data_IF_480071974945
#
_entry.id   IF_480071974945
#
_cell.length_a   1.000
_cell.length_b   1.000
_cell.length_c   1.000
_cell.angle_alpha   90.00
_cell.angle_beta   90.00
_cell.angle_gamma   90.00
#
_symmetry.space_group_name_H-M   'P 1'
#
loop_
_entity.id
_entity.type
_entity.pdbx_description
1 polymer ?
#
# COMPACT_ATOMS: atom_id res chain seq x y z
N UNK A 1 20.14 -16.54 14.83
CA UNK A 1 18.96 -17.10 15.58
C UNK A 1 19.98 -18.37 17.17
N UNK A 2 21.15 -19.38 16.75
CA UNK A 2 21.22 -19.24 17.53
C UNK A 2 22.40 -18.99 18.73
N UNK A 3 22.80 -17.75 18.24
CA UNK A 3 23.83 -16.80 18.70
C UNK A 3 23.05 -16.04 19.67
N UNK A 4 21.68 -15.41 19.78
CA UNK A 4 20.99 -14.84 20.65
C UNK A 4 19.67 -15.40 21.44
N UNK A 5 20.23 -16.96 21.34
CA UNK A 5 19.48 -17.54 22.00
C UNK A 5 17.82 -17.99 21.62
N UNK A 6 17.67 -17.53 20.56
CA UNK A 6 16.15 -17.72 20.37
C UNK A 6 15.57 -19.38 19.58
N UNK A 7 15.25 -19.77 20.24
CA UNK A 7 14.79 -21.14 19.55
C UNK A 7 13.81 -20.93 18.45
N UNK A 8 13.88 -21.73 17.35
CA UNK A 8 13.72 -21.41 15.95
C UNK A 8 13.42 -23.20 15.52
N UNK A 9 12.33 -23.30 14.07
CA UNK A 9 12.11 -24.52 13.87
C UNK A 9 12.78 -24.76 12.09
N UNK A 10 12.86 -25.64 11.59
CA UNK A 10 13.48 -25.05 9.99
C UNK A 10 12.47 -25.58 9.09
N UNK A 11 11.95 -23.94 8.21
CA UNK A 11 11.13 -24.11 7.25
C UNK A 11 11.74 -25.32 6.14
N UNK A 12 12.95 -24.52 5.28
CA UNK A 12 13.47 -25.53 4.49
C UNK A 12 15.07 -25.04 4.35
N UNK A 13 15.56 -25.96 2.98
CA UNK A 13 17.39 -25.55 3.39
C UNK A 13 17.27 -25.03 1.86
N UNK A 14 17.71 -23.55 1.37
CA UNK A 14 18.38 -24.44 -0.20
C UNK A 14 19.50 -24.19 -0.34
N UNK A 15 20.02 -25.19 -1.27
CA UNK A 15 21.26 -24.88 -2.15
C UNK A 15 21.69 -24.67 -3.16
N UNK A 16 22.51 -24.07 -3.63
CA UNK A 16 23.05 -22.87 -4.82
C UNK A 16 24.64 -22.79 -4.47
N UNK A 17 25.19 -22.79 -6.03
CA UNK A 17 26.25 -22.67 -6.39
C UNK A 17 26.89 -21.10 -6.73
N UNK A 18 27.64 -20.62 -6.00
CA UNK A 18 27.77 -19.23 -6.22
C UNK A 18 29.49 -18.94 -6.54
N UNK A 19 30.09 -18.91 -8.21
CA UNK A 19 31.11 -19.37 -8.25
C UNK A 19 31.59 -20.53 -8.78
N UNK A 20 32.76 -20.90 -7.63
CA UNK A 20 33.04 -22.49 -7.27
C UNK A 20 32.87 -22.84 -5.71
N UNK A 21 32.22 -22.19 -4.97
CA UNK A 21 31.99 -22.21 -3.93
C UNK A 21 30.40 -22.95 -3.94
N UNK A 22 30.13 -23.85 -3.03
CA UNK A 22 28.71 -24.46 -2.54
C UNK A 22 28.50 -23.76 -1.49
N UNK A 23 27.35 -23.08 -1.25
CA UNK A 23 26.34 -22.54 -0.31
C UNK A 23 25.05 -23.30 -0.05
N UNK A 24 24.59 -22.89 1.41
CA UNK A 24 23.21 -23.94 1.89
C UNK A 24 23.00 -22.66 3.02
N UNK A 25 21.76 -22.04 2.90
CA UNK A 25 21.11 -21.32 3.47
C UNK A 25 19.52 -22.10 3.92
N UNK A 26 19.57 -22.26 5.64
CA UNK A 26 18.52 -22.43 6.38
C UNK A 26 17.71 -21.51 6.62
N UNK A 27 16.17 -21.77 6.28
CA UNK A 27 14.96 -20.75 6.57
C UNK A 27 14.23 -21.41 7.33
N UNK A 28 14.37 -20.77 8.47
CA UNK A 28 14.04 -20.86 10.15
C UNK A 28 12.90 -20.04 10.26
N UNK A 29 11.68 -20.30 10.81
CA UNK A 29 11.13 -19.46 11.82
C UNK A 29 11.43 -19.10 13.32
N UNK A 30 11.57 -18.27 13.68
CA UNK A 30 11.38 -17.47 15.36
C UNK A 30 10.26 -18.00 15.84
N UNK A 31 11.06 -19.04 17.02
CA UNK A 31 9.77 -19.26 17.93
C UNK A 31 9.42 -18.08 19.22
N UNK A 32 9.27 -17.33 18.60
CA UNK A 32 8.69 -16.17 19.27
C UNK A 32 7.43 -15.12 19.41
N UNK A 33 7.10 -14.91 20.41
CA UNK A 33 5.84 -14.04 19.95
C UNK A 33 6.76 -12.85 19.59
N UNK A 34 6.08 -12.22 18.28
CA UNK A 34 6.44 -11.04 17.47
C UNK A 34 5.94 -10.00 18.88
N UNK A 35 6.80 -8.75 18.51
CA UNK A 35 6.42 -7.73 19.69
C UNK A 35 5.43 -7.10 18.40
N UNK A 36 5.07 -6.19 19.14
CA UNK A 36 3.09 -5.80 18.66
C UNK A 36 3.80 -4.65 17.48
N UNK A 37 4.98 -4.16 17.80
CA UNK A 37 4.98 -2.98 17.36
C UNK A 37 6.95 -3.55 15.83
N UNK A 38 6.47 -4.94 15.79
CA UNK A 38 7.60 -5.23 14.83
C UNK A 38 6.56 -5.66 13.79
N UNK A 39 4.93 -5.53 13.85
CA UNK A 39 4.43 -6.15 13.24
C UNK A 39 3.71 -4.99 11.84
N UNK A 40 4.06 -3.71 12.24
CA UNK A 40 3.66 -2.21 11.84
C UNK A 40 5.01 -2.27 10.66
N UNK A 41 4.40 -2.01 9.67
CA UNK A 41 5.12 -1.97 8.06
C UNK A 41 6.09 -0.67 7.81
N UNK A 42 5.35 0.43 8.13
CA UNK A 42 5.81 1.68 8.49
C UNK A 42 6.99 2.09 9.57
N UNK A 43 7.00 1.06 10.50
CA UNK A 43 8.21 0.74 11.60
C UNK A 43 9.67 0.42 10.81
N UNK A 44 9.67 -0.67 9.89
CA UNK A 44 10.50 -1.10 9.28
C UNK A 44 11.44 -0.18 8.72
N UNK A 45 10.46 0.83 8.09
CA UNK A 45 11.13 2.03 7.11
C UNK A 45 12.08 3.02 7.46
N UNK A 46 11.32 3.19 8.99
CA UNK A 46 11.78 4.57 9.86
C UNK A 46 12.71 4.04 10.97
N UNK A 47 12.34 2.87 11.42
CA UNK A 47 13.74 2.43 12.23
C UNK A 47 15.22 2.56 12.63
N UNK A 48 15.64 2.69 13.53
CA UNK A 48 16.75 2.72 13.35
C UNK A 48 17.18 1.39 13.98
N UNK A 49 16.79 0.91 14.44
CA UNK A 49 16.90 -0.68 15.10
C UNK A 49 16.82 -1.54 13.84
N UNK A 50 16.98 -1.10 12.64
CA UNK A 50 17.26 -1.98 11.33
C UNK A 50 19.11 -1.56 10.87
N UNK A 51 19.71 -2.08 10.70
CA UNK A 51 21.37 -2.23 9.94
C UNK A 51 21.06 -1.27 8.93
N UNK A 52 21.59 -0.21 8.81
CA UNK A 52 21.40 0.54 7.05
C UNK A 52 22.13 -0.10 6.14
N UNK A 53 22.75 -0.38 6.33
CA UNK A 53 23.06 -1.64 4.34
C UNK A 53 22.06 -2.66 4.34
N UNK A 54 21.49 -3.28 5.68
CA UNK A 54 20.13 -3.98 5.11
C UNK A 54 18.85 -4.02 5.12
N UNK A 55 18.75 -2.57 5.46
CA UNK A 55 17.64 -1.81 4.59
C UNK A 55 18.10 -1.23 3.51
N UNK A 56 19.03 -0.67 3.20
CA UNK A 56 18.91 -0.64 1.70
C UNK A 56 19.02 -1.06 0.69
N UNK A 57 19.97 -2.20 1.23
CA UNK A 57 19.80 -3.39 0.27
C UNK A 57 18.12 -4.17 -0.24
N UNK A 58 17.35 -4.63 1.10
CA UNK A 58 15.98 -4.61 0.61
C UNK A 58 15.42 -3.14 0.06
N UNK A 59 14.99 -2.27 0.32
CA UNK A 59 14.39 -0.93 -0.52
C UNK A 59 15.17 -0.80 -1.95
N UNK A 60 16.37 -1.37 -2.23
CA UNK A 60 17.21 -1.34 -3.80
C UNK A 60 16.63 -3.02 -4.14
N UNK A 61 16.46 -3.72 -3.80
CA UNK A 61 16.31 -4.96 -4.65
C UNK A 61 14.64 -5.03 -4.48
N UNK A 62 13.84 -4.68 -3.86
CA UNK A 62 12.34 -5.47 -3.37
C UNK A 62 11.71 -4.06 -3.77
N UNK A 63 10.48 -4.00 -4.80
CA UNK A 63 9.30 -2.89 -4.56
C UNK A 63 8.60 -3.34 -3.97
N UNK A 64 8.22 -2.09 -3.38
CA UNK A 64 6.92 -1.90 -2.22
C UNK A 64 5.70 -1.59 -3.23
N UNK A 65 4.98 -2.84 -2.86
CA UNK A 65 3.24 -2.27 -3.67
C UNK A 65 2.45 -2.18 -2.58
N UNK A 66 1.79 -0.61 -3.71
CA UNK A 66 1.05 0.15 -2.83
C UNK A 66 -0.44 -0.06 -3.69
N UNK A 67 -1.62 0.25 -3.08
CA UNK A 67 -2.74 0.44 -3.81
C UNK A 67 -3.39 1.37 -3.61
N UNK A 68 -4.55 2.09 -4.34
CA UNK A 68 -4.87 3.40 -4.24
C UNK A 68 -5.97 3.44 -5.08
N UNK A 69 -7.01 3.94 -4.50
CA UNK A 69 -8.42 4.25 -5.04
C UNK A 69 -8.84 5.54 -5.29
N UNK A 70 -9.30 6.00 -6.61
CA UNK A 70 -10.26 7.15 -6.69
C UNK A 70 -11.78 6.98 -6.19
N UNK A 71 -12.19 7.52 -5.22
CA UNK A 71 -13.40 7.07 -4.80
C UNK A 71 -14.04 8.38 -5.74
N UNK A 72 -14.73 8.38 -6.80
CA UNK A 72 -16.24 9.42 -6.87
C UNK A 72 -17.48 9.26 -6.60
N UNK A 73 -17.83 10.40 -6.55
CA UNK A 73 -19.09 11.25 -6.41
C UNK A 73 -19.94 11.28 -7.35
N UNK A 74 -21.17 11.31 -7.21
CA UNK A 74 -22.64 11.70 -8.22
C UNK A 74 -22.38 13.58 -9.18
N UNK A 75 -21.28 13.66 -8.13
CA UNK A 75 -21.07 15.37 -9.18
C UNK A 75 -19.60 15.14 -9.55
N UNK A 76 -19.34 14.07 -9.67
CA UNK A 76 -17.73 14.41 -10.72
C UNK A 76 -16.25 14.92 -9.39
N UNK A 77 -16.75 14.70 -8.37
CA UNK A 77 -15.45 15.06 -7.43
C UNK A 77 -14.84 13.82 -7.09
N UNK A 78 -13.85 13.79 -6.69
CA UNK A 78 -13.14 13.21 -5.94
C UNK A 78 -12.58 13.11 -4.45
N UNK A 79 -12.85 11.73 -4.36
CA UNK A 79 -12.16 12.00 -2.33
C UNK A 79 -10.93 12.17 -1.97
N UNK A 80 -9.81 13.15 -1.54
CA UNK A 80 -8.65 12.96 -1.31
C UNK A 80 -8.68 12.91 0.25
N UNK A 81 -7.64 12.29 0.82
CA UNK A 81 -7.00 12.20 2.47
C UNK A 81 -6.10 12.68 2.92
N UNK A 82 -6.30 13.86 3.43
CA UNK A 82 -5.13 14.03 4.15
C UNK A 82 -3.82 13.47 5.34
N UNK A 83 -2.86 12.99 4.96
CA UNK A 83 -1.86 12.43 5.72
C UNK A 83 -1.67 13.36 6.90
N UNK A 84 -1.44 12.12 8.09
CA UNK A 84 -1.36 12.92 9.34
C UNK A 84 0.20 12.49 9.96
N UNK A 85 0.48 11.56 9.12
CA UNK A 85 2.18 11.03 10.16
C UNK A 85 2.94 10.12 7.97
N UNK A 86 4.26 10.22 8.52
CA UNK A 86 4.76 9.70 7.54
C UNK A 86 5.77 10.41 6.58
N UNK A 87 6.01 9.90 5.34
CA UNK A 87 6.55 10.24 4.28
C UNK A 87 5.57 11.57 3.15
N UNK A 88 4.14 11.21 3.66
CA UNK A 88 3.20 12.15 2.60
C UNK A 88 2.31 13.14 4.39
N UNK A 89 2.99 13.61 5.01
CA UNK A 89 2.17 14.24 6.41
C UNK A 89 2.25 15.75 5.91
N UNK A 90 1.05 15.93 6.30
CA UNK A 90 0.41 17.20 5.44
C UNK A 90 -0.07 17.64 4.46
N UNK A 91 0.07 16.09 3.11
CA UNK A 91 -0.09 16.24 1.76
C UNK A 91 -1.71 15.47 2.08
N UNK A 92 -2.15 15.77 0.65
CA UNK A 92 -3.45 15.24 0.04
C UNK A 92 -3.42 13.95 -0.82
N UNK A 93 -3.68 13.03 -0.59
CA UNK A 93 -3.34 12.00 -1.31
C UNK A 93 -4.74 11.37 -1.61
N UNK A 94 -4.64 10.43 -2.77
CA UNK A 94 -5.78 9.16 -3.24
C UNK A 94 -5.66 8.59 -1.72
N UNK A 95 -6.89 7.77 -1.30
CA UNK A 95 -7.03 6.69 -0.38
C UNK A 95 -6.15 5.95 -0.55
N UNK A 96 -5.38 4.93 0.31
CA UNK A 96 -4.40 3.87 -0.18
C UNK A 96 -3.36 3.25 0.47
N UNK A 97 -2.86 2.33 0.38
CA UNK A 97 -1.44 2.10 1.38
C UNK A 97 -1.06 0.64 0.72
N UNK A 98 -0.42 0.29 1.55
CA UNK A 98 0.27 -1.18 1.19
C UNK A 98 -0.10 -1.92 1.02
N UNK A 99 0.20 -2.74 -0.22
CA UNK A 99 -0.64 -4.29 -0.18
C UNK A 99 0.48 -5.21 0.87
N UNK A 100 -1.28 -6.09 1.33
CA UNK A 100 -0.56 -7.49 2.46
C UNK A 100 0.10 -8.35 1.53
N UNK A 101 0.81 -9.79 2.63
CA UNK A 101 1.06 -11.03 1.85
C UNK A 101 0.04 -11.35 1.75
N UNK A 102 -0.28 -11.74 0.19
CA UNK A 102 -1.33 -12.61 -0.47
C UNK A 102 -2.18 -12.40 -0.69
N UNK A 103 -2.56 -10.81 -0.40
CA UNK A 103 -3.91 -10.13 -0.77
C UNK A 103 -3.37 -9.29 -2.28
N UNK A 104 -4.76 -8.94 -3.22
CA UNK A 104 -4.68 -8.63 -3.93
C UNK A 104 -4.85 -7.38 -4.13
N UNK A 105 -4.47 -6.21 -4.86
CA UNK A 105 -4.13 -4.64 -5.05
C UNK A 105 -5.45 -4.40 -4.71
N UNK A 106 -6.07 -4.79 -5.79
CA UNK A 106 -7.74 -4.24 -5.49
C UNK A 106 -8.10 -4.77 -4.08
N UNK A 107 -8.30 -5.81 -3.58
CA UNK A 107 -8.72 -6.11 -1.86
C UNK A 107 -8.00 -4.74 -1.04
N UNK A 108 -6.65 -4.81 -1.21
CA UNK A 108 -5.93 -4.01 -0.33
C UNK A 108 -6.50 -2.49 -0.83
N UNK A 109 -6.95 -1.81 -1.61
CA UNK A 109 -7.47 -0.29 -1.79
C UNK A 109 -8.77 -0.57 -1.31
N UNK A 110 -9.98 -1.56 -1.13
CA UNK A 110 -11.13 -1.79 -0.34
C UNK A 110 -10.79 -2.05 1.01
N UNK A 111 -10.00 -2.44 1.41
CA UNK A 111 -9.28 -2.39 2.96
C UNK A 111 -8.95 -1.21 3.49
N UNK A 112 -7.98 -0.48 2.42
CA UNK A 112 -7.42 0.54 2.63
C UNK A 112 -8.48 2.10 2.81
N UNK A 113 -8.98 1.94 2.44
CA UNK A 113 -10.42 2.66 2.30
C UNK A 113 -11.23 2.32 3.36
N UNK A 114 -11.62 1.38 4.31
CA UNK A 114 -12.27 1.16 5.28
C UNK A 114 -11.00 1.41 6.53
N UNK A 115 -10.06 1.16 6.54
CA UNK A 115 -8.86 1.57 7.59
C UNK A 115 -8.76 2.78 7.58
N UNK A 116 -8.53 3.67 6.78
CA UNK A 116 -8.42 5.07 6.62
C UNK A 116 -9.62 6.16 6.78
N UNK A 117 -10.53 6.02 6.03
CA UNK A 117 -11.75 6.91 5.73
C UNK A 117 -13.01 6.17 6.88
N UNK A 118 -13.13 4.97 7.16
CA UNK A 118 -14.00 4.10 7.64
C UNK A 118 -15.77 3.98 6.74
N UNK A 119 -14.75 3.50 5.49
CA UNK A 119 -16.03 3.73 4.10
C UNK A 119 -15.94 2.29 3.72
N UNK A 120 -17.34 1.92 3.41
CA UNK A 120 -17.25 0.57 2.78
C UNK A 120 -17.39 1.16 1.07
N UNK A 121 -16.05 0.32 0.29
CA UNK A 121 -16.20 0.71 -0.97
C UNK A 121 -16.45 -1.05 -1.95
N UNK A 122 -17.17 -0.60 -3.02
CA UNK A 122 -16.86 -1.90 -4.43
C UNK A 122 -16.20 -1.28 -5.27
N UNK A 123 -14.43 -1.91 -5.56
CA UNK A 123 -14.29 -2.05 -7.08
C UNK A 123 -14.97 -3.28 -7.64
N UNK A 124 -15.20 -3.02 -8.93
CA UNK A 124 -15.77 -3.65 -9.74
C UNK A 124 -14.54 -4.34 -10.40
N UNK A 125 -14.95 -5.80 -10.71
CA UNK A 125 -13.75 -6.51 -11.21
C UNK A 125 -14.59 -7.78 -11.82
N UNK A 126 -14.66 -7.88 -13.21
CA UNK A 126 -15.36 -8.43 -13.80
C UNK A 126 -14.75 -9.58 -14.34
N UNK A 127 -13.88 -9.16 -14.04
CA UNK A 127 -12.61 -10.19 -15.05
C UNK A 127 -12.48 -11.27 -13.42
N UNK A 128 -12.41 -11.41 -12.60
CA UNK A 128 -12.25 -11.96 -11.33
C UNK A 128 -10.85 -12.01 -11.28
N UNK A 129 -9.84 -11.02 -11.17
CA UNK A 129 -8.40 -11.10 -11.24
C UNK A 129 -8.23 -10.78 -9.78
N UNK A 130 -9.05 -10.33 -8.95
CA UNK A 130 -9.10 -10.61 -6.94
C UNK A 130 -9.21 -11.92 -6.83
N UNK A 131 -9.69 -12.65 -7.11
CA UNK A 131 -9.84 -14.16 -6.82
C UNK A 131 -11.46 -14.18 -7.12
N UNK A 132 -12.22 -13.54 -6.45
CA UNK A 132 -14.02 -13.29 -6.81
C UNK A 132 -14.11 -11.99 -7.37
N UNK A 133 -15.04 -12.50 -8.35
CA UNK A 133 -15.72 -11.38 -9.29
C UNK A 133 -16.44 -10.08 -8.51
N UNK A 134 -16.53 -8.89 -8.54
CA UNK A 134 -17.30 -7.65 -8.21
C UNK A 134 -17.82 -7.05 -9.17
N UNK A 135 -19.57 -6.53 -8.77
CA UNK A 135 -19.63 -6.29 -9.70
C UNK A 135 -20.08 -7.07 -11.38
N UNK A 136 -20.96 -6.18 -12.26
CA UNK A 136 -21.19 -6.23 -13.24
C UNK A 136 -20.54 -5.42 -14.22
N UNK A 137 -20.05 -3.98 -14.26
CA UNK A 137 -19.93 -3.10 -14.63
C UNK A 137 -18.04 -3.04 -15.28
N UNK A 138 -17.68 -1.95 -15.75
CA UNK A 138 -16.73 -1.55 -16.34
C UNK A 138 -15.68 -1.94 -15.23
N UNK A 139 -14.44 -2.69 -16.06
CA UNK A 139 -12.97 -2.59 -15.17
C UNK A 139 -12.79 -1.43 -14.42
N UNK A 140 -12.74 -1.44 -13.28
CA UNK A 140 -12.32 -0.34 -12.49
C UNK A 140 -11.05 0.03 -12.10
N UNK A 141 -10.16 -0.93 -12.78
CA UNK A 141 -8.43 -0.83 -12.70
C UNK A 141 -8.30 0.50 -13.49
N UNK A 142 -7.20 1.20 -13.45
CA UNK A 142 -6.75 2.35 -13.92
C UNK A 142 -5.25 2.51 -14.59
N UNK A 143 -4.42 2.37 -13.57
CA UNK A 143 -3.39 1.72 -14.21
C UNK A 143 -2.55 1.37 -12.95
N UNK A 144 -1.23 0.58 -13.21
CA UNK A 144 -0.06 0.60 -12.44
C UNK A 144 1.16 1.41 -12.93
N UNK A 145 2.04 1.55 -11.87
CA UNK A 145 3.21 2.85 -12.55
C UNK A 145 4.25 1.88 -11.20
N UNK A 146 5.18 2.18 -11.74
CA UNK A 146 6.80 1.93 -11.11
C UNK A 146 7.51 3.38 -11.18
N UNK A 147 7.66 3.50 -9.78
CA UNK A 147 8.93 5.17 -9.61
C UNK A 147 10.37 3.85 -8.62
N UNK A 148 11.20 4.70 -8.82
CA UNK A 148 11.92 5.29 -7.58
C UNK A 148 12.21 6.36 -7.32
N UNK A 149 11.63 6.65 -6.11
CA UNK A 149 11.63 7.87 -5.66
C UNK A 149 12.47 8.19 -3.80
N UNK A 150 13.71 8.77 -4.11
CA UNK A 150 14.49 8.50 -2.96
C UNK A 150 15.11 7.33 -2.67
N UNK A 151 15.37 6.66 -3.49
CA UNK A 151 15.83 5.05 -3.62
C UNK A 151 15.25 3.99 -3.26
N UNK A 152 13.85 4.34 -3.30
CA UNK A 152 12.86 3.56 -2.95
C UNK A 152 12.24 3.12 -4.26
N UNK A 153 12.28 1.77 -4.55
CA UNK A 153 11.60 1.08 -5.48
C UNK A 153 9.81 1.17 -5.03
N UNK A 154 9.01 1.59 -5.95
CA UNK A 154 7.52 1.29 -6.36
C UNK A 154 6.90 0.51 -7.07
N UNK A 155 5.88 -0.06 -6.68
CA UNK A 155 4.93 -0.44 -8.24
C UNK A 155 3.45 0.09 -6.84
N UNK A 156 2.93 1.05 -7.65
CA UNK A 156 1.61 1.58 -7.36
C UNK A 156 0.53 0.71 -8.34
N UNK A 157 -0.68 0.31 -7.81
CA UNK A 157 -1.80 0.43 -8.72
C UNK A 157 -3.11 0.85 -7.98
N UNK A 158 -3.41 1.75 -9.28
CA UNK A 158 -4.63 2.58 -8.53
C UNK A 158 -5.98 2.07 -9.21
N UNK A 159 -7.33 2.10 -9.08
CA UNK A 159 -8.48 1.50 -9.05
C UNK A 159 -9.34 3.01 -8.94
N UNK A 160 -11.01 2.75 -9.48
CA UNK A 160 -11.70 3.49 -9.51
C UNK A 160 -12.92 2.81 -9.22
N UNK A 161 -13.67 3.13 -7.91
CA UNK A 161 -14.91 3.35 -7.56
C UNK A 161 -16.17 4.68 -7.58
N UNK A 162 -17.03 4.36 -8.04
CA UNK A 162 -17.89 5.32 -7.42
C UNK A 162 -18.78 4.75 -6.23
N UNK A 163 -19.20 6.06 -5.31
CA UNK A 163 -19.91 6.04 -4.15
C UNK A 163 -20.17 7.80 -3.66
N UNK A 164 -21.37 7.90 -3.07
CA UNK A 164 -21.76 8.85 -2.71
C UNK A 164 -21.80 8.77 -1.20
N UNK A 165 -20.44 9.34 -0.45
CA UNK A 165 -20.52 9.74 0.84
C UNK A 165 -20.89 10.90 1.41
N UNK A 166 -21.86 11.28 2.17
CA UNK A 166 -21.68 12.57 2.84
C UNK A 166 -20.68 12.86 4.16
N UNK A 167 -19.91 13.72 4.01
CA UNK A 167 -19.24 14.47 4.89
C UNK A 167 -18.90 13.34 6.74
N UNK A 168 -19.99 13.25 7.18
CA UNK A 168 -20.43 12.67 8.38
C UNK A 168 -20.35 10.99 8.08
N UNK A 169 -20.40 10.31 7.21
CA UNK A 169 -20.19 8.88 6.88
C UNK A 169 -18.88 8.69 6.72
N UNK A 170 -17.78 9.71 6.79
CA UNK A 170 -16.39 9.53 6.08
C UNK A 170 -15.80 9.80 7.95
N UNK A 171 -15.20 8.98 8.23
CA UNK A 171 -14.46 8.93 9.95
C UNK A 171 -12.82 8.15 9.34
N UNK A 172 -12.56 9.49 9.48
CA UNK A 172 -10.56 9.69 9.35
C UNK A 172 -10.19 8.75 10.06
N UNK A 173 -9.27 8.28 10.40
CA UNK A 173 -8.04 7.18 11.67
C UNK A 173 -7.43 8.38 11.92
N UNK A 174 -7.78 9.03 13.27
CA UNK A 174 -6.81 9.55 14.09
C UNK A 174 -5.82 9.81 13.78
N UNK A 175 -5.03 8.41 13.70
CA UNK A 175 -3.42 8.36 13.82
C UNK A 175 -2.68 8.49 12.42
N UNK A 176 -3.80 8.45 11.11
CA UNK A 176 -3.01 8.40 10.00
C UNK A 176 -3.85 9.34 8.95
N UNK A 177 -5.05 10.19 9.00
CA UNK A 177 -5.80 10.57 8.16
C UNK A 177 -6.05 12.05 9.19
N UNK A 178 -5.37 13.29 8.88
CA UNK A 178 -6.08 14.51 9.55
C UNK A 178 -7.71 14.99 9.03
N UNK A 179 -7.59 15.06 7.37
CA UNK A 179 -9.21 14.94 7.21
C UNK A 179 -9.20 14.65 5.43
N UNK A 180 -10.69 14.16 5.59
CA UNK A 180 -10.59 13.91 4.00
C UNK A 180 -12.10 14.55 3.52
N UNK A 181 -11.51 15.25 1.97
CA UNK A 181 -12.71 15.58 1.09
C UNK A 181 -12.62 15.72 0.03
N UNK A 182 -13.69 15.99 -0.27
CA UNK A 182 -14.12 15.78 -2.06
C UNK A 182 -13.40 16.82 -2.69
N UNK A 183 -13.09 16.94 -3.90
CA UNK A 183 -12.64 17.98 -4.71
C UNK A 183 -12.99 18.14 -6.44
N UNK A 184 -12.96 18.74 -6.90
CA UNK A 184 -13.34 18.83 -8.46
C UNK A 184 -11.86 17.84 -8.91
N UNK A 185 -12.20 17.23 -10.13
CA UNK A 185 -10.92 16.58 -10.31
C UNK A 185 -9.65 17.31 -10.94
N UNK A 186 -9.69 18.93 -11.72
CA UNK A 186 -8.44 19.65 -11.26
C UNK A 186 -8.09 20.32 -10.03
N UNK A 187 -8.99 20.25 -8.96
CA UNK A 187 -8.32 20.92 -8.14
C UNK A 187 -7.67 19.28 -7.20
N UNK A 188 -8.41 18.11 -7.45
CA UNK A 188 -7.48 17.24 -6.73
C UNK A 188 -6.41 16.76 -7.63
N UNK A 189 -6.02 17.02 -8.63
CA UNK A 189 -4.53 17.40 -9.13
C UNK A 189 -3.73 18.04 -9.11
N UNK A 190 -4.32 19.18 -8.77
CA UNK A 190 -3.37 20.58 -8.02
C UNK A 190 -3.02 20.20 -7.04
N UNK A 191 -3.85 19.50 -5.82
CA UNK A 191 -3.68 19.63 -4.13
C UNK A 191 -2.88 18.08 -3.99
N UNK A 192 -3.16 17.25 -5.52
CA UNK A 192 -2.41 15.91 -4.78
C UNK A 192 -0.63 16.11 -5.13
N UNK A 193 -0.29 15.78 -4.43
CA UNK A 193 1.78 15.77 -4.48
C UNK A 193 2.38 14.56 -5.01
N UNK A 194 1.68 13.59 -5.12
CA UNK A 194 2.09 12.00 -5.16
C UNK A 194 2.09 12.03 -6.91
N UNK A 195 3.10 11.49 -7.40
CA UNK A 195 3.01 11.26 -9.15
C UNK A 195 2.04 10.25 -9.03
N UNK A 196 2.37 9.29 -8.41
CA UNK A 196 1.38 8.35 -8.46
C UNK A 196 -0.74 8.33 -8.81
N UNK A 197 -0.77 9.53 -7.73
CA UNK A 197 -1.85 10.18 -7.79
C UNK A 197 -2.29 11.27 -8.99
N UNK A 198 -1.33 12.03 -9.35
CA UNK A 198 -1.50 13.01 -10.31
C UNK A 198 -1.62 12.24 -11.62
N UNK A 199 -0.89 11.06 -11.66
CA UNK A 199 -0.95 10.24 -12.84
C UNK A 199 -2.13 9.68 -13.11
N UNK A 200 -2.84 9.08 -11.90
CA UNK A 200 -3.81 8.64 -12.02
C UNK A 200 -4.88 9.14 -12.36
N UNK A 201 -5.41 10.76 -11.73
CA UNK A 201 -6.32 11.59 -11.63
C UNK A 201 -6.10 11.97 -13.35
N UNK A 202 -4.43 12.43 -14.01
CA UNK A 202 -5.28 12.73 -15.17
C UNK A 202 -5.61 11.53 -16.21
N UNK A 203 -5.65 10.69 -15.82
CA UNK A 203 -6.75 9.80 -16.77
C UNK A 203 -8.15 9.86 -16.84
N UNK A 204 -8.76 10.97 -15.88
CA UNK A 204 -9.98 10.98 -15.84
C UNK A 204 -10.25 12.24 -16.88
N UNK A 205 -9.62 13.06 -17.18
CA UNK A 205 -9.23 13.81 -18.61
C UNK A 205 -9.38 13.99 -20.11
#
# INVERSE_FOLDING_TARGET
>A
MVDFGISWEKVRTNKFRLGQENHTVVHGKPLIDWPGEWAWKDSVISDNAVDPVARESVYRTIHRVVSKVMILNSQDQILLAKVSRGFFSGCWTLPGGFVDYGEHPREAAVREAMEELGISIVIDDPKGESGEPHGAGEDAFIREEIFNEDGINWISFTYKCHGDFEERDIIPKDDEIEEARWFSIPEAIDKAVSIFDIEALKRLI
#
